data_IF_871376741380
#
_entry.id   IF_871376741380
#
_cell.length_a   1.000
_cell.length_b   1.000
_cell.length_c   1.000
_cell.angle_alpha   90.00
_cell.angle_beta   90.00
_cell.angle_gamma   90.00
#
_symmetry.space_group_name_H-M   'P 1'
#
loop_
_entity.id
_entity.type
_entity.pdbx_description
1 polymer ?
#
# COMPACT_ATOMS: atom_id res chain seq x y z
N UNK A 1 -45.02 28.59 -30.06
CA UNK A 1 -44.83 26.92 -29.67
C UNK A 1 -45.11 26.47 -28.43
N UNK A 2 -46.20 25.44 -28.52
CA UNK A 2 -46.59 24.93 -27.36
C UNK A 2 -46.41 23.95 -26.96
N UNK A 3 -46.36 23.45 -26.07
CA UNK A 3 -46.30 22.61 -25.03
C UNK A 3 -45.59 21.71 -23.98
N UNK A 4 -46.37 22.20 -22.72
CA UNK A 4 -46.10 21.63 -21.54
C UNK A 4 -46.06 21.32 -20.91
N UNK A 5 -45.27 20.89 -19.82
CA UNK A 5 -44.49 19.45 -19.13
C UNK A 5 -45.32 19.18 -18.22
N UNK A 6 -45.84 18.16 -17.56
CA UNK A 6 -46.31 17.37 -16.82
C UNK A 6 -47.20 16.15 -16.80
N UNK A 7 -46.61 14.73 -16.61
CA UNK A 7 -47.64 13.56 -16.07
C UNK A 7 -46.18 12.60 -15.22
N UNK A 8 -46.01 12.70 -13.83
CA UNK A 8 -46.30 11.70 -12.91
C UNK A 8 -45.68 10.47 -13.54
N UNK A 9 -44.60 10.35 -12.23
CA UNK A 9 -44.20 9.57 -11.37
C UNK A 9 -45.37 8.23 -11.35
N UNK A 10 -44.37 7.10 -11.77
CA UNK A 10 -45.05 5.77 -11.38
C UNK A 10 -44.12 4.77 -11.90
N UNK A 11 -43.08 4.25 -10.11
CA UNK A 11 -42.66 3.20 -9.85
C UNK A 11 -42.46 2.10 -11.13
N UNK A 12 -41.33 1.28 -10.58
CA UNK A 12 -41.69 -0.13 -10.44
C UNK A 12 -40.49 -1.10 -11.88
N UNK A 13 -39.23 -1.22 -11.51
CA UNK A 13 -38.29 -1.82 -11.79
C UNK A 13 -36.77 -1.30 -11.45
N UNK A 14 -36.13 -1.68 -10.39
CA UNK A 14 -35.95 -3.06 -9.98
C UNK A 14 -35.68 -4.54 -10.89
N UNK A 15 -33.85 -4.48 -11.39
CA UNK A 15 -32.94 -5.29 -11.43
C UNK A 15 -31.77 -4.59 -12.12
N UNK A 16 -31.16 -4.29 -11.66
CA UNK A 16 -29.66 -4.24 -11.64
C UNK A 16 -28.78 -4.21 -10.38
N UNK A 17 -29.33 -4.57 -9.35
CA UNK A 17 -28.48 -6.25 -9.62
C UNK A 17 -26.94 -6.18 -9.97
N UNK A 18 -26.15 -6.13 -8.60
CA UNK A 18 -24.72 -7.10 -8.20
C UNK A 18 -24.40 -7.50 -9.52
N UNK A 19 -23.46 -6.72 -9.86
CA UNK A 19 -22.33 -6.98 -10.55
C UNK A 19 -20.79 -6.69 -10.27
N UNK A 20 -20.54 -5.93 -9.00
CA UNK A 20 -19.67 -5.08 -8.36
C UNK A 20 -18.77 -5.80 -7.29
N UNK A 21 -19.67 -7.28 -7.13
CA UNK A 21 -18.64 -8.30 -5.60
C UNK A 21 -18.30 -9.29 -7.02
N UNK A 22 -16.66 -8.46 -7.58
CA UNK A 22 -15.82 -9.44 -7.98
C UNK A 22 -14.57 -9.53 -8.16
N UNK A 23 -13.69 -9.89 -7.27
CA UNK A 23 -12.13 -9.92 -6.93
C UNK A 23 -11.47 -8.90 -6.33
N UNK A 24 -11.58 -8.86 -5.11
CA UNK A 24 -10.46 -8.84 -3.97
C UNK A 24 -10.09 -9.56 -3.24
N UNK A 25 -10.31 -11.23 -3.82
CA UNK A 25 -9.54 -12.32 -3.21
C UNK A 25 -8.15 -12.17 -3.98
N UNK A 26 -7.27 -11.33 -3.21
CA UNK A 26 -5.87 -11.54 -3.74
C UNK A 26 -5.17 -12.32 -3.21
N UNK A 27 -5.12 -13.46 -3.99
CA UNK A 27 -3.96 -13.91 -3.53
C UNK A 27 -2.70 -13.07 -3.62
N UNK A 28 -2.07 -12.95 -2.75
CA UNK A 28 -0.65 -12.10 -2.42
C UNK A 28 0.02 -12.38 -3.72
N UNK A 29 0.12 -11.27 -4.37
CA UNK A 29 0.76 -10.82 -5.57
C UNK A 29 2.45 -11.27 -5.37
N UNK A 30 3.16 -11.93 -5.72
CA UNK A 30 4.42 -12.01 -5.83
C UNK A 30 4.99 -10.74 -5.89
N UNK A 31 5.07 -9.38 -5.42
CA UNK A 31 5.49 -8.76 -5.84
C UNK A 31 7.15 -8.29 -5.18
N UNK A 32 7.94 -8.07 -6.11
CA UNK A 32 9.15 -8.03 -5.85
C UNK A 32 9.58 -6.93 -4.73
N UNK A 33 9.82 -7.14 -3.80
CA UNK A 33 10.17 -6.56 -2.31
C UNK A 33 11.86 -6.08 -2.28
N UNK A 34 12.41 -6.12 -3.38
CA UNK A 34 13.90 -5.57 -3.22
C UNK A 34 14.01 -4.26 -3.38
N UNK A 35 12.92 -3.71 -4.19
CA UNK A 35 13.33 -2.28 -4.61
C UNK A 35 13.01 -1.28 -3.15
N UNK A 36 12.06 -1.89 -1.90
CA UNK A 36 11.73 -1.24 -1.07
C UNK A 36 12.47 -1.41 0.22
N UNK A 37 12.79 -2.77 -0.22
CA UNK A 37 14.02 -3.38 0.94
C UNK A 37 15.22 -2.13 0.95
N UNK A 38 15.71 -1.76 -0.29
CA UNK A 38 16.79 -1.14 -0.22
C UNK A 38 15.79 0.63 0.23
N UNK A 39 15.22 0.54 -0.51
CA UNK A 39 14.83 2.31 0.27
C UNK A 39 14.40 2.28 1.53
N UNK A 40 14.35 1.29 2.35
CA UNK A 40 14.33 1.63 3.96
C UNK A 40 15.81 1.51 4.29
N UNK A 41 16.67 0.27 3.72
CA UNK A 41 18.17 0.55 3.88
C UNK A 41 18.72 1.97 3.98
N UNK A 42 18.33 2.32 2.80
CA UNK A 42 19.00 4.11 2.49
C UNK A 42 18.56 4.64 3.54
N UNK A 43 17.17 4.68 3.86
CA UNK A 43 16.50 5.48 5.18
C UNK A 43 16.86 5.49 6.34
N UNK A 44 16.98 3.73 6.78
CA UNK A 44 17.70 3.97 8.52
C UNK A 44 19.25 4.17 8.18
N UNK A 45 19.94 4.44 7.26
CA UNK A 45 21.49 4.68 7.40
C UNK A 45 21.67 5.89 7.62
N UNK A 46 20.75 7.22 6.21
CA UNK A 46 20.19 8.24 6.66
C UNK A 46 20.34 8.79 7.82
N UNK A 47 19.06 8.32 8.60
CA UNK A 47 19.00 8.45 10.18
C UNK A 47 19.91 8.16 11.19
N UNK A 48 20.78 7.22 10.67
CA UNK A 48 21.70 6.86 11.68
C UNK A 48 21.14 5.97 12.47
N UNK A 49 20.34 4.42 11.89
CA UNK A 49 19.41 3.86 12.48
C UNK A 49 19.81 2.54 12.72
N UNK A 50 20.71 1.91 13.85
CA UNK A 50 21.19 0.54 13.43
C UNK A 50 20.30 -0.64 13.79
N UNK A 51 19.50 -0.47 12.66
CA UNK A 51 18.31 -1.67 12.53
C UNK A 51 18.47 -1.84 10.91
N UNK A 52 18.00 -3.22 10.54
CA UNK A 52 18.08 -3.66 9.10
C UNK A 52 16.81 -4.77 9.08
N UNK A 53 16.10 -4.62 7.68
CA UNK A 53 15.38 -5.30 7.54
C UNK A 53 15.54 -6.69 7.36
N UNK A 54 14.19 -7.54 8.98
CA UNK A 54 14.70 -8.78 8.81
C UNK A 54 13.16 -9.53 8.03
N UNK A 55 11.76 -9.20 8.02
CA UNK A 55 10.49 -9.50 7.04
C UNK A 55 10.37 -8.51 6.03
N UNK A 56 9.76 -8.72 5.10
CA UNK A 56 8.42 -7.23 4.67
C UNK A 56 7.34 -8.41 4.97
N UNK A 57 6.36 -7.91 5.85
CA UNK A 57 5.12 -8.93 5.74
C UNK A 57 3.91 -8.57 5.45
N UNK A 58 3.67 -7.09 4.92
CA UNK A 58 2.76 -6.99 3.60
C UNK A 58 3.56 -5.34 3.20
N UNK A 59 3.12 -5.07 1.30
CA UNK A 59 3.26 -4.25 0.54
C UNK A 59 1.58 -4.32 0.02
N UNK A 60 1.17 -3.08 -0.35
CA UNK A 60 0.27 -2.44 -1.11
C UNK A 60 1.24 -1.86 -1.65
N UNK A 61 0.95 -1.71 -3.40
CA UNK A 61 1.46 -0.76 -4.56
C UNK A 61 0.45 -0.04 -5.15
N UNK A 62 0.59 1.08 -5.08
CA UNK A 62 -0.99 1.65 -5.37
C UNK A 62 0.04 3.30 -6.80
N UNK A 63 0.08 2.54 -8.23
CA UNK A 63 0.80 3.40 -8.99
C UNK A 63 2.20 3.98 -8.56
N UNK A 64 2.34 5.13 -8.30
CA UNK A 64 3.71 5.74 -7.76
C UNK A 64 3.85 5.97 -6.20
N UNK A 65 2.93 5.13 -5.64
CA UNK A 65 3.01 5.11 -4.36
C UNK A 65 3.03 3.73 -3.43
N UNK A 66 3.67 3.16 -2.67
CA UNK A 66 3.25 2.53 -1.65
C UNK A 66 3.49 2.10 -0.38
N UNK A 67 2.32 1.34 0.38
CA UNK A 67 2.71 1.22 1.70
C UNK A 67 2.96 0.08 2.19
N UNK A 68 4.42 -0.33 3.51
CA UNK A 68 4.58 -1.49 3.73
C UNK A 68 4.78 -1.41 4.89
N UNK A 69 4.74 -3.06 6.10
CA UNK A 69 4.37 -3.43 6.80
C UNK A 69 5.97 -4.26 7.23
N UNK A 70 6.95 -2.94 7.47
CA UNK A 70 8.11 -4.44 7.82
C UNK A 70 8.59 -4.42 9.29
N UNK A 71 9.16 -5.62 9.24
CA UNK A 71 9.71 -6.38 10.82
C UNK A 71 11.21 -5.63 10.45
N UNK A 72 11.77 -5.34 11.45
CA UNK A 72 13.17 -4.48 11.78
C UNK A 72 13.54 -5.25 12.66
N UNK A 73 15.01 -5.42 12.72
CA UNK A 73 15.88 -5.91 13.85
C UNK A 73 17.06 -4.91 13.92
N UNK A 74 17.99 -5.00 15.14
CA UNK A 74 19.10 -4.64 15.41
C UNK A 74 20.14 -4.84 13.99
N UNK A 75 21.00 -4.07 13.60
CA UNK A 75 21.84 -4.52 12.83
C UNK A 75 23.13 -5.20 12.96
N UNK A 76 23.70 -5.19 14.39
CA UNK A 76 24.79 -5.94 15.31
C UNK A 76 24.63 -7.28 14.83
N UNK A 77 26.12 -8.03 15.59
CA UNK A 77 25.98 -9.32 15.54
C UNK A 77 24.88 -9.82 16.54
N UNK A 78 24.37 -11.33 16.64
CA UNK A 78 23.42 -11.48 17.22
C UNK A 78 21.97 -11.62 17.05
N UNK A 79 20.73 -12.56 17.66
CA UNK A 79 19.76 -12.55 17.60
C UNK A 79 18.82 -11.57 18.02
N UNK A 80 18.43 -10.06 18.13
CA UNK A 80 17.65 -9.17 18.02
C UNK A 80 16.42 -8.59 18.00
N UNK A 81 16.20 -8.46 19.54
CA UNK A 81 14.50 -7.88 19.27
C UNK A 81 13.78 -7.29 17.95
N UNK A 82 12.82 -8.20 17.49
CA UNK A 82 12.50 -7.50 16.38
C UNK A 82 11.01 -6.61 16.65
N UNK A 83 10.69 -5.60 15.93
CA UNK A 83 9.81 -4.43 16.01
C UNK A 83 9.39 -4.36 14.46
N UNK A 84 7.92 -3.97 14.62
CA UNK A 84 7.19 -3.55 13.62
C UNK A 84 7.29 -2.24 13.19
N UNK A 85 7.52 -1.82 11.99
CA UNK A 85 7.34 -0.71 11.68
C UNK A 85 6.31 -0.10 10.70
N UNK A 86 5.61 0.50 10.17
CA UNK A 86 5.08 1.27 9.09
C UNK A 86 5.76 1.97 7.88
N UNK A 87 5.90 1.47 6.51
CA UNK A 87 6.48 2.57 5.80
C UNK A 87 5.90 2.72 4.54
N UNK A 88 5.77 4.57 4.35
CA UNK A 88 5.01 5.13 3.06
C UNK A 88 6.28 5.41 2.29
N UNK A 89 5.83 5.09 0.54
CA UNK A 89 6.60 4.83 0.02
C UNK A 89 6.18 6.22 -1.25
N UNK A 90 6.75 7.04 -1.94
CA UNK A 90 6.86 7.34 -3.32
C UNK A 90 7.84 6.99 -4.46
N UNK A 91 7.39 6.75 -5.93
CA UNK A 91 8.52 6.37 -7.07
C UNK A 91 8.82 7.61 -7.10
N UNK A 92 10.27 8.03 -7.32
CA UNK A 92 10.98 9.31 -7.94
C UNK A 92 12.01 8.88 -8.91
N UNK A 93 12.08 9.01 -9.92
CA UNK A 93 13.25 8.87 -10.65
C UNK A 93 13.30 7.37 -11.65
N UNK A 94 12.19 6.97 -11.10
CA UNK A 94 11.81 5.37 -10.93
C UNK A 94 12.63 4.28 -10.20
N UNK A 95 13.05 4.98 -8.73
CA UNK A 95 13.24 4.62 -7.94
C UNK A 95 12.50 4.89 -6.75
N UNK A 96 12.12 3.90 -5.76
CA UNK A 96 11.65 3.74 -4.28
C UNK A 96 12.14 4.68 -3.28
N UNK A 97 11.39 5.76 -2.91
CA UNK A 97 11.97 6.55 -1.61
C UNK A 97 10.87 6.28 -0.75
N UNK A 98 11.40 5.98 0.60
CA UNK A 98 10.47 6.35 1.99
C UNK A 98 9.90 7.80 2.20
N UNK A 99 8.98 8.50 2.36
CA UNK A 99 8.66 9.25 2.54
C UNK A 99 8.10 9.85 4.09
N UNK A 100 7.94 8.51 4.66
CA UNK A 100 6.63 8.87 5.68
C UNK A 100 7.60 7.05 6.71
N UNK A 101 7.49 6.96 7.76
CA UNK A 101 7.40 5.70 8.85
C UNK A 101 6.56 6.50 9.96
N UNK A 102 6.41 5.12 10.47
CA UNK A 102 5.33 5.30 11.86
C UNK A 102 6.00 3.91 12.82
N UNK A 103 6.05 4.21 13.91
CA UNK A 103 6.16 2.53 15.02
C UNK A 103 5.16 2.21 15.05
#
# INVERSE_FOLDING_TARGET
MRNTAFTILSSLAFLVALTWLSGCGGKAEDIDTTPFENAIQVYLKERSMELRVAEVKTIKVSGDTAEATISLEYAGEGVGAKVQWKFWFAKKDNAWVVTQHKQ
#
